data_IF_509323466077
#
_entry.id   IF_509323466077
#
_cell.length_a   1.000
_cell.length_b   1.000
_cell.length_c   1.000
_cell.angle_alpha   90.00
_cell.angle_beta   90.00
_cell.angle_gamma   90.00
#
_symmetry.space_group_name_H-M   'P 1'
#
loop_
_entity.id
_entity.type
_entity.pdbx_description
1 polymer ?
#
# COMPACT_ATOMS: atom_id res chain seq x y z
N UNK A 1 16.45 52.13 -39.00
CA UNK A 1 15.76 51.59 -37.50
C UNK A 1 14.76 50.22 -37.45
N UNK A 2 14.47 49.69 -38.52
CA UNK A 2 13.54 48.32 -38.75
C UNK A 2 14.49 47.30 -38.74
N UNK A 3 15.85 47.50 -39.39
CA UNK A 3 16.40 46.34 -39.19
C UNK A 3 16.98 45.65 -37.65
N UNK A 4 17.52 46.51 -37.38
CA UNK A 4 17.26 46.11 -35.56
C UNK A 4 16.16 46.06 -34.58
N UNK A 5 15.31 45.66 -34.66
CA UNK A 5 14.31 45.18 -34.38
C UNK A 5 14.15 43.49 -35.00
N UNK A 6 14.29 43.53 -36.04
CA UNK A 6 14.31 42.12 -36.48
C UNK A 6 15.28 41.14 -36.42
N UNK A 7 16.45 41.77 -35.82
CA UNK A 7 17.49 40.88 -35.32
C UNK A 7 17.57 40.32 -34.29
N UNK A 8 16.99 41.24 -33.13
CA UNK A 8 16.76 41.35 -31.43
C UNK A 8 15.49 40.10 -31.40
N UNK A 9 14.29 40.41 -32.49
CA UNK A 9 13.35 39.30 -32.21
C UNK A 9 14.13 37.57 -32.41
N UNK A 10 14.41 37.54 -34.05
CA UNK A 10 15.31 36.39 -34.06
C UNK A 10 16.02 35.91 -33.11
N UNK A 11 17.03 36.52 -32.55
CA UNK A 11 17.59 36.23 -31.36
C UNK A 11 17.40 35.95 -30.03
N UNK A 12 16.11 36.25 -30.07
CA UNK A 12 14.96 35.90 -28.87
C UNK A 12 14.34 34.34 -28.94
N UNK A 13 14.31 34.11 -30.12
CA UNK A 13 13.53 33.29 -30.90
C UNK A 13 14.69 32.03 -30.89
N UNK A 14 15.66 32.28 -31.08
CA UNK A 14 16.70 30.97 -31.18
C UNK A 14 17.11 30.75 -29.73
N UNK A 15 17.35 31.33 -28.55
CA UNK A 15 17.38 31.76 -27.28
C UNK A 15 16.38 30.84 -26.76
N UNK A 16 14.87 31.11 -27.06
CA UNK A 16 13.75 30.09 -26.33
C UNK A 16 14.09 28.86 -26.84
N UNK A 17 14.37 28.22 -28.39
CA UNK A 17 14.25 27.50 -29.08
C UNK A 17 15.31 26.35 -28.33
N UNK A 18 16.62 26.87 -27.96
CA UNK A 18 17.61 26.31 -27.22
C UNK A 18 17.23 26.11 -25.94
N UNK A 19 17.14 26.25 -25.18
CA UNK A 19 16.57 26.61 -23.44
C UNK A 19 15.30 24.94 -24.04
N UNK A 20 14.38 25.15 -24.64
CA UNK A 20 13.47 24.43 -24.85
C UNK A 20 14.22 22.90 -25.34
N UNK A 21 14.90 23.21 -26.12
CA UNK A 21 15.49 21.45 -26.58
C UNK A 21 16.80 21.38 -25.49
N UNK A 22 17.40 22.29 -24.96
CA UNK A 22 18.08 21.72 -23.44
C UNK A 22 17.21 21.18 -22.45
N UNK A 23 16.23 21.80 -22.26
CA UNK A 23 14.81 20.95 -21.21
C UNK A 23 14.26 19.78 -21.70
N UNK A 24 14.11 19.59 -22.62
CA UNK A 24 13.56 18.28 -23.31
C UNK A 24 14.72 16.95 -23.45
N UNK A 25 15.97 17.74 -23.87
CA UNK A 25 17.01 16.46 -23.01
C UNK A 25 17.51 16.22 -21.77
N UNK A 26 16.95 17.44 -21.38
CA UNK A 26 17.45 17.07 -20.18
C UNK A 26 16.23 16.09 -19.19
N UNK A 27 14.78 16.46 -19.63
CA UNK A 27 13.89 16.05 -18.79
C UNK A 27 14.02 14.46 -19.67
N UNK A 28 14.03 14.08 -20.63
CA UNK A 28 14.37 12.70 -21.58
C UNK A 28 15.38 12.12 -20.16
N UNK A 29 16.71 12.26 -20.36
CA UNK A 29 17.87 11.67 -19.75
C UNK A 29 16.92 11.61 -18.25
N UNK A 30 16.51 12.31 -17.39
CA UNK A 30 16.23 12.08 -16.28
C UNK A 30 15.31 11.11 -15.84
N UNK A 31 13.81 11.53 -17.00
CA UNK A 31 12.80 10.57 -17.32
C UNK A 31 13.55 9.23 -17.37
N UNK A 32 14.55 8.57 -18.17
CA UNK A 32 15.20 7.44 -18.49
C UNK A 32 15.77 6.75 -17.22
N UNK A 33 16.65 7.31 -16.12
CA UNK A 33 17.19 7.10 -15.36
C UNK A 33 16.40 6.84 -14.13
N UNK A 34 15.00 7.51 -13.85
CA UNK A 34 14.33 7.11 -13.29
C UNK A 34 13.28 5.93 -13.41
N UNK A 35 12.98 5.81 -14.44
CA UNK A 35 12.44 4.74 -15.43
C UNK A 35 12.97 3.26 -14.69
N UNK A 36 14.49 3.41 -15.32
CA UNK A 36 15.51 2.32 -15.10
C UNK A 36 15.51 1.75 -13.27
N UNK A 37 15.55 3.12 -12.86
CA UNK A 37 15.59 2.93 -11.36
C UNK A 37 14.31 1.84 -10.78
N UNK A 38 13.37 2.51 -11.08
CA UNK A 38 11.82 1.59 -11.03
C UNK A 38 11.66 0.53 -11.35
N UNK A 39 12.21 -0.37 -12.47
CA UNK A 39 12.26 -1.19 -13.63
C UNK A 39 11.73 -2.74 -12.53
N UNK A 40 12.56 -2.96 -12.24
CA UNK A 40 12.56 -4.31 -11.32
C UNK A 40 11.34 -4.14 -10.39
N UNK A 41 11.43 -2.83 -9.27
CA UNK A 41 10.36 -2.97 -8.84
C UNK A 41 9.25 -2.84 -9.24
N UNK A 42 8.75 -1.92 -10.07
CA UNK A 42 7.82 -2.10 -11.32
C UNK A 42 7.01 -2.84 -11.69
N UNK A 43 8.31 -4.24 -12.07
CA UNK A 43 7.87 -5.47 -12.57
C UNK A 43 6.87 -6.19 -11.59
N UNK A 44 7.75 -6.09 -10.67
CA UNK A 44 7.89 -7.13 -8.85
C UNK A 44 6.23 -6.79 -8.92
N UNK A 45 5.70 -5.19 -8.86
CA UNK A 45 4.65 -4.78 -8.37
C UNK A 45 3.11 -5.28 -9.55
N UNK A 46 3.91 -4.91 -10.65
CA UNK A 46 2.98 -5.12 -11.73
C UNK A 46 2.47 -6.39 -11.68
N UNK A 47 3.33 -7.57 -11.81
CA UNK A 47 2.76 -9.04 -11.62
C UNK A 47 2.44 -8.93 -10.72
N UNK A 48 2.60 -8.64 -8.81
CA UNK A 48 2.07 -8.99 -8.07
C UNK A 48 0.48 -8.52 -7.84
N UNK A 49 0.32 -7.43 -8.73
CA UNK A 49 -1.13 -6.35 -8.73
C UNK A 49 -2.10 -6.71 -9.79
N UNK A 50 -1.36 -7.38 -10.65
CA UNK A 50 -2.38 -8.31 -11.87
C UNK A 50 -2.59 -10.01 -11.13
N UNK A 51 -1.85 -10.13 -10.39
CA UNK A 51 -2.04 -11.27 -9.66
C UNK A 51 -3.00 -10.96 -8.17
N UNK A 52 -2.72 -10.14 -7.66
CA UNK A 52 -4.01 -9.78 -6.68
C UNK A 52 -5.29 -9.40 -7.19
N UNK A 53 -5.65 -9.01 -8.22
CA UNK A 53 -6.94 -8.43 -8.62
C UNK A 53 -7.71 -9.34 -9.66
N UNK A 54 -6.95 -10.09 -9.69
CA UNK A 54 -7.12 -11.46 -10.62
C UNK A 54 -7.62 -13.04 -9.94
N UNK A 55 -7.12 -12.88 -8.13
CA UNK A 55 -6.92 -13.99 -7.66
C UNK A 55 -8.21 -14.64 -7.16
N UNK A 56 -9.12 -13.57 -6.82
CA UNK A 56 -10.28 -14.09 -6.44
C UNK A 56 -11.23 -14.75 -7.67
N UNK A 57 -11.32 -13.79 -8.81
CA UNK A 57 -11.89 -14.16 -10.31
C UNK A 57 -11.74 -15.70 -10.38
N UNK A 58 -10.13 -15.83 -10.45
CA UNK A 58 -9.71 -16.79 -11.19
C UNK A 58 -9.15 -17.87 -10.51
N UNK A 59 -10.28 -17.98 -9.05
CA UNK A 59 -9.47 -19.03 -7.85
C UNK A 59 -8.23 -19.74 -7.89
N UNK A 60 -7.14 -18.75 -7.85
CA UNK A 60 -5.61 -18.97 -8.10
C UNK A 60 -5.18 -19.57 -7.02
N UNK A 61 -4.36 -20.46 -6.04
CA UNK A 61 -3.82 -20.82 -5.42
C UNK A 61 -2.88 -19.67 -4.32
N UNK A 62 -3.38 -19.25 -3.38
CA UNK A 62 -2.32 -18.98 -2.91
C UNK A 62 -1.21 -19.89 -2.13
N UNK A 63 -0.60 -20.36 -2.14
CA UNK A 63 0.39 -20.99 -1.24
C UNK A 63 0.19 -20.92 0.23
N UNK A 64 -0.31 -20.81 1.10
CA UNK A 64 -0.71 -20.35 2.17
C UNK A 64 -1.10 -21.58 3.01
N UNK A 65 -0.64 -21.69 4.55
CA UNK A 65 -0.49 -22.80 5.27
C UNK A 65 -0.98 -22.13 6.60
N UNK A 66 -2.56 -22.43 7.29
CA UNK A 66 -2.96 -22.19 8.45
C UNK A 66 -2.69 -22.91 9.31
N UNK A 67 -2.14 -22.85 10.57
CA UNK A 67 -1.97 -23.67 11.61
C UNK A 67 -2.74 -22.55 12.76
N UNK A 68 -3.56 -23.05 13.40
CA UNK A 68 -4.31 -22.44 14.99
C UNK A 68 -3.69 -23.19 16.16
N UNK A 69 -2.99 -22.87 16.62
CA UNK A 69 -3.04 -23.00 18.49
C UNK A 69 -3.90 -21.98 19.41
N UNK A 70 -3.35 -23.20 20.68
CA UNK A 70 -4.26 -22.10 22.16
C UNK A 70 -3.20 -22.16 22.77
N UNK A 71 -3.20 -21.02 23.23
CA UNK A 71 -1.48 -20.82 24.07
C UNK A 71 -2.52 -20.63 25.64
N UNK A 72 -2.18 -21.02 26.70
CA UNK A 72 -2.72 -20.80 28.32
C UNK A 72 -1.84 -19.63 28.63
N UNK A 73 -3.23 -19.00 29.05
CA UNK A 73 -2.71 -17.81 29.82
C UNK A 73 -1.56 -18.06 31.01
N UNK A 74 -0.54 -16.96 31.17
CA UNK A 74 0.59 -17.30 32.61
C UNK A 74 0.02 -17.02 34.18
N UNK A 75 0.12 -17.09 34.74
CA UNK A 75 -0.97 -16.72 36.09
C UNK A 75 0.23 -15.61 36.98
N UNK A 76 -0.10 -14.53 37.11
CA UNK A 76 -1.38 -13.61 36.84
C UNK A 76 -1.22 -13.53 35.07
N UNK A 77 -2.23 -13.38 35.05
CA UNK A 77 -3.07 -12.81 33.47
C UNK A 77 -2.62 -11.50 33.42
N UNK A 78 -1.83 -10.95 32.19
CA UNK A 78 -1.63 -9.55 31.99
C UNK A 78 -2.75 -8.77 31.55
N UNK A 79 -2.96 -7.82 32.58
CA UNK A 79 -4.51 -7.10 32.76
C UNK A 79 -4.21 -6.00 31.51
N UNK A 80 -3.01 -5.67 30.94
CA UNK A 80 -2.94 -4.54 29.91
C UNK A 80 -2.64 -5.22 28.41
N UNK A 81 -3.03 -4.30 27.85
CA UNK A 81 -2.26 -5.00 25.82
C UNK A 81 -0.60 -4.56 26.21
N UNK A 82 -0.42 -3.61 26.86
CA UNK A 82 1.12 -3.83 26.75
C UNK A 82 1.86 -4.84 27.51
N UNK A 83 0.98 -5.02 28.62
CA UNK A 83 1.87 -6.52 29.28
C UNK A 83 1.66 -7.86 28.30
N UNK A 84 0.42 -8.11 28.48
CA UNK A 84 -0.16 -8.88 26.97
C UNK A 84 0.86 -9.10 26.10
N UNK A 85 1.00 -7.86 25.26
CA UNK A 85 2.60 -7.90 24.50
C UNK A 85 3.51 -8.71 24.14
N UNK A 86 4.49 -8.01 25.72
CA UNK A 86 5.47 -8.13 25.91
C UNK A 86 5.79 -10.07 26.21
N UNK A 87 4.31 -10.32 27.33
CA UNK A 87 4.36 -12.06 27.32
C UNK A 87 4.39 -12.62 25.90
N UNK A 88 3.41 -12.54 25.12
CA UNK A 88 3.59 -12.87 23.93
C UNK A 88 4.80 -13.23 22.85
N UNK A 89 5.57 -12.25 22.81
CA UNK A 89 6.68 -11.82 22.49
C UNK A 89 7.72 -12.72 22.84
N UNK A 90 7.75 -13.09 24.41
CA UNK A 90 8.87 -14.04 25.16
C UNK A 90 8.02 -15.77 24.32
N UNK A 91 6.95 -15.54 24.83
CA UNK A 91 6.19 -17.37 24.48
C UNK A 91 6.12 -17.92 23.43
N UNK A 92 6.01 -16.48 22.73
CA UNK A 92 6.01 -17.10 20.81
C UNK A 92 7.18 -17.28 19.90
N UNK A 93 7.88 -16.98 20.91
CA UNK A 93 10.29 -16.37 20.53
C UNK A 93 9.79 -15.40 19.57
N UNK A 94 9.50 -14.43 19.48
CA UNK A 94 9.35 -13.45 18.24
C UNK A 94 10.54 -12.62 18.71
N UNK A 95 11.56 -11.74 17.68
CA UNK A 95 12.19 -11.24 17.44
C UNK A 95 12.24 -9.75 18.36
N UNK A 96 10.81 -9.37 18.01
CA UNK A 96 10.50 -8.16 18.10
C UNK A 96 9.23 -7.97 18.81
N UNK A 97 8.82 -6.84 19.12
CA UNK A 97 7.48 -6.56 19.06
C UNK A 97 6.40 -6.66 18.16
N UNK A 98 5.14 -6.61 18.90
CA UNK A 98 4.04 -7.17 17.56
C UNK A 98 4.31 -5.88 16.40
N UNK A 99 3.97 -6.40 15.01
CA UNK A 99 4.04 -4.97 13.91
C UNK A 99 3.09 -3.94 13.80
N UNK A 100 1.55 -4.65 14.94
CA UNK A 100 0.54 -4.50 14.60
C UNK A 100 0.16 -4.73 15.94
N UNK A 101 -1.20 -3.70 16.86
CA UNK A 101 -1.69 -4.22 18.10
C UNK A 101 -3.32 -3.37 17.47
N UNK A 102 -3.84 -4.56 17.25
CA UNK A 102 -5.67 -3.40 17.73
C UNK A 102 -6.28 -4.07 18.92
N UNK A 103 -6.60 -2.91 19.59
CA UNK A 103 -7.23 -2.84 20.77
C UNK A 103 -9.08 -2.74 20.32
N UNK A 104 -9.89 -3.51 21.10
CA UNK A 104 -11.01 -3.18 20.70
C UNK A 104 -11.92 -3.46 22.05
N UNK A 105 -12.34 -2.19 22.19
CA UNK A 105 -13.08 -2.16 24.04
C UNK A 105 -14.22 -3.09 23.90
N UNK A 106 -14.71 -3.48 25.16
CA UNK A 106 -15.63 -4.20 25.26
C UNK A 106 -16.83 -2.84 24.80
N UNK A 107 -17.85 -3.95 24.01
CA UNK A 107 -19.03 -2.63 23.46
C UNK A 107 -20.26 -3.61 23.22
N UNK A 108 -21.47 -2.85 23.67
CA UNK A 108 -22.49 -3.87 23.40
C UNK A 108 -22.39 -4.69 22.10
N UNK A 109 -23.37 -6.00 21.78
CA UNK A 109 -23.28 -6.74 20.67
C UNK A 109 -24.54 -5.92 20.09
N UNK A 110 -24.37 -5.46 18.78
CA UNK A 110 -25.24 -4.97 17.61
C UNK A 110 -25.82 -5.59 17.09
N UNK A 111 -26.35 -7.22 17.21
CA UNK A 111 -27.21 -8.24 17.29
C UNK A 111 -28.61 -8.01 18.70
N UNK A 112 -27.86 -7.41 19.15
CA UNK A 112 -29.05 -7.69 20.57
C UNK A 112 -30.13 -6.72 20.21
N UNK A 113 -31.63 -6.97 20.58
CA UNK A 113 -32.63 -6.68 20.19
C UNK A 113 -33.14 -5.92 21.18
N UNK A 114 -32.96 -4.36 20.54
CA UNK A 114 -33.07 -3.18 21.41
C UNK A 114 -34.71 -3.05 21.47
N UNK A 115 -35.52 -4.06 21.14
CA UNK A 115 -36.88 -4.24 21.14
C UNK A 115 -37.41 -4.65 22.52
N UNK A 116 -36.68 -5.77 23.07
CA UNK A 116 -36.45 -7.22 23.88
C UNK A 116 -35.80 -5.98 25.35
N UNK A 117 -36.84 -5.44 26.04
CA UNK A 117 -36.05 -4.77 27.02
C UNK A 117 -35.74 -5.98 28.31
N UNK A 118 -36.71 -6.83 28.05
CA UNK A 118 -36.32 -8.40 29.09
C UNK A 118 -35.07 -9.15 28.60
N UNK A 119 -34.68 -8.99 27.41
CA UNK A 119 -33.44 -9.84 27.53
C UNK A 119 -31.92 -9.32 27.96
N UNK A 120 -31.40 -10.07 28.87
CA UNK A 120 -30.30 -9.44 29.15
C UNK A 120 -29.19 -9.07 27.98
N UNK A 121 -28.41 -7.59 28.58
CA UNK A 121 -27.87 -6.91 28.01
C UNK A 121 -26.27 -7.55 27.41
N UNK A 122 -26.52 -8.02 26.75
CA UNK A 122 -25.24 -8.56 26.31
C UNK A 122 -23.75 -7.61 25.64
N UNK A 123 -22.56 -7.98 25.80
CA UNK A 123 -21.51 -7.24 25.83
C UNK A 123 -20.66 -7.75 25.38
N UNK A 124 -20.06 -7.90 24.08
CA UNK A 124 -18.60 -8.27 23.75
C UNK A 124 -17.55 -7.81 24.53
N UNK A 125 -16.38 -8.83 25.31
CA UNK A 125 -15.48 -8.45 26.18
C UNK A 125 -14.56 -7.72 24.91
N UNK A 126 -13.66 -7.04 25.95
CA UNK A 126 -12.65 -6.49 25.07
C UNK A 126 -11.96 -7.67 24.72
N UNK A 127 -11.41 -7.19 23.36
CA UNK A 127 -10.80 -8.09 22.04
C UNK A 127 -9.36 -7.32 21.47
N UNK A 128 -8.24 -7.96 21.89
CA UNK A 128 -6.69 -8.03 21.70
C UNK A 128 -6.76 -8.81 20.45
N UNK A 129 -5.71 -7.97 19.28
CA UNK A 129 -5.19 -8.85 18.42
C UNK A 129 -3.49 -8.25 18.17
N UNK A 130 -2.96 -8.90 18.26
CA UNK A 130 -1.43 -8.60 18.28
C UNK A 130 -0.95 -9.66 16.99
N UNK A 131 -0.10 -8.87 15.73
CA UNK A 131 0.02 -9.32 14.66
C UNK A 131 1.75 -9.26 14.88
N UNK A 132 2.44 -10.66 14.78
CA UNK A 132 3.76 -10.50 14.82
C UNK A 132 4.19 -11.44 13.43
N UNK A 133 5.48 -11.36 13.11
CA UNK A 133 6.02 -12.12 11.96
C UNK A 133 6.43 -11.02 10.81
N UNK A 134 6.22 -11.03 9.57
CA UNK A 134 6.89 -10.89 8.32
C UNK A 134 6.66 -11.36 6.99
N UNK A 135 6.87 -10.91 5.94
CA UNK A 135 6.45 -11.23 4.78
C UNK A 135 5.63 -13.15 4.29
N UNK A 136 7.09 -13.49 5.36
CA UNK A 136 6.74 -15.03 4.86
C UNK A 136 5.88 -15.70 5.85
N UNK A 137 6.07 -15.55 7.04
CA UNK A 137 4.94 -15.86 8.08
C UNK A 137 4.52 -14.47 9.38
N UNK A 138 2.99 -15.11 9.40
CA UNK A 138 2.36 -14.18 10.00
C UNK A 138 1.84 -15.20 10.95
N UNK A 139 2.23 -14.74 12.76
CA UNK A 139 1.58 -15.06 13.63
C UNK A 139 0.33 -13.64 14.23
N UNK A 140 -0.66 -14.33 14.28
CA UNK A 140 -1.83 -13.55 15.03
C UNK A 140 -2.32 -14.25 16.59
N UNK A 141 -1.93 -13.44 17.10
CA UNK A 141 -2.36 -13.77 18.64
C UNK A 141 -3.71 -13.17 19.06
N UNK A 142 -4.77 -13.71 19.11
CA UNK A 142 -6.36 -13.11 19.56
C UNK A 142 -6.45 -13.49 21.00
N UNK A 143 -6.41 -12.44 21.69
CA UNK A 143 -7.00 -12.08 23.13
C UNK A 143 -8.80 -11.85 23.38
N UNK A 144 -9.05 -12.68 24.22
CA UNK A 144 -10.77 -12.38 24.45
C UNK A 144 -10.74 -11.97 26.24
N UNK A 145 -11.43 -10.44 26.41
CA UNK A 145 -11.17 -10.59 27.77
C UNK A 145 -11.84 -11.44 28.84
N UNK A 146 -11.42 -12.00 29.56
CA UNK A 146 -12.03 -12.91 30.49
C UNK A 146 -11.73 -14.39 29.95
N UNK A 147 -10.84 -14.99 29.15
CA UNK A 147 -10.45 -16.01 28.42
C UNK A 147 -9.02 -16.57 29.41
N UNK A 148 -8.81 -18.05 29.47
CA UNK A 148 -8.01 -18.57 29.95
C UNK A 148 -6.96 -18.97 29.00
N UNK A 149 -6.89 -18.93 27.82
CA UNK A 149 -5.95 -19.08 26.96
C UNK A 149 -5.86 -17.76 25.44
N UNK A 150 -5.05 -17.38 24.69
CA UNK A 150 -4.76 -17.14 23.71
C UNK A 150 -4.59 -17.94 22.16
N UNK A 151 -5.77 -17.11 21.63
CA UNK A 151 -6.09 -17.71 20.22
C UNK A 151 -5.06 -17.33 19.17
N UNK A 152 -3.78 -18.48 18.90
CA UNK A 152 -3.02 -18.33 17.93
C UNK A 152 -2.75 -18.72 16.75
N UNK A 153 -2.61 -18.01 15.39
CA UNK A 153 -2.69 -18.82 14.18
C UNK A 153 -1.74 -18.30 13.47
N UNK A 154 -0.75 -18.73 13.23
CA UNK A 154 0.36 -19.21 12.24
C UNK A 154 0.07 -19.39 10.88
N UNK A 155 0.63 -18.21 10.44
CA UNK A 155 0.14 -18.26 8.45
C UNK A 155 1.54 -18.22 7.61
N UNK A 156 1.98 -19.15 7.49
CA UNK A 156 2.87 -19.43 6.25
C UNK A 156 2.78 -19.19 5.04
N UNK A 157 3.69 -18.64 4.03
CA UNK A 157 3.29 -17.78 2.74
C UNK A 157 4.69 -18.28 2.24
N UNK A 158 3.67 -19.26 1.17
CA UNK A 158 4.83 -19.52 0.10
C UNK A 158 5.15 -18.14 -1.06
N UNK A 159 5.90 -18.58 -2.00
CA UNK A 159 6.34 -16.87 -2.67
C UNK A 159 5.64 -16.39 -3.29
N UNK A 160 4.54 -16.46 -3.57
CA UNK A 160 3.52 -15.67 -4.41
C UNK A 160 2.82 -15.16 -3.20
N UNK A 161 2.57 -16.00 -2.27
CA UNK A 161 1.53 -15.05 -1.54
C UNK A 161 2.67 -13.49 -0.44
N UNK A 162 3.64 -14.30 -0.11
CA UNK A 162 4.65 -13.18 -0.09
C UNK A 162 5.01 -11.95 -0.84
N UNK A 163 5.13 -12.24 -1.99
CA UNK A 163 4.63 -11.05 -2.71
C UNK A 163 3.73 -10.17 -2.88
N UNK A 164 3.04 -10.90 -3.10
CA UNK A 164 1.42 -10.27 -2.71
C UNK A 164 1.10 -9.81 -1.47
N UNK A 165 1.85 -9.81 -0.35
CA UNK A 165 2.16 -9.73 1.11
C UNK A 165 3.01 -8.40 1.03
N UNK A 166 4.02 -8.18 0.34
CA UNK A 166 5.24 -7.39 0.30
C UNK A 166 4.33 -6.05 -0.75
N UNK A 167 3.75 -6.17 -1.53
CA UNK A 167 2.62 -5.10 -2.62
C UNK A 167 1.68 -4.53 -1.82
N UNK A 168 1.35 -5.03 -0.57
CA UNK A 168 0.20 -4.72 0.06
C UNK A 168 0.71 -3.84 1.20
N UNK A 169 2.12 -4.19 1.61
CA UNK A 169 2.73 -3.43 2.75
C UNK A 169 2.53 -3.93 4.18
N UNK A 170 1.84 -5.63 3.86
CA UNK A 170 1.41 -5.95 5.50
C UNK A 170 2.74 -6.47 6.27
N UNK A 171 3.03 -6.03 7.10
CA UNK A 171 3.90 -6.35 8.18
C UNK A 171 5.30 -6.21 7.70
N UNK A 172 5.72 -5.27 6.87
CA UNK A 172 6.93 -4.78 6.28
C UNK A 172 7.74 -4.09 7.05
N UNK A 173 9.07 -4.10 6.83
CA UNK A 173 10.03 -3.38 7.54
C UNK A 173 10.19 -1.97 7.14
N UNK A 174 10.65 -1.03 8.14
CA UNK A 174 11.17 0.06 7.60
C UNK A 174 11.78 0.42 5.91
N UNK A 175 12.95 -0.45 5.95
CA UNK A 175 13.87 0.16 4.73
C UNK A 175 12.94 -0.40 3.91
N UNK A 176 11.82 -1.62 3.68
CA UNK A 176 11.10 -1.92 2.47
C UNK A 176 10.22 -0.57 2.10
N UNK A 177 9.72 0.08 3.31
CA UNK A 177 8.64 1.50 2.93
C UNK A 177 9.29 2.06 2.63
N UNK A 178 10.13 2.39 2.71
CA UNK A 178 11.04 3.36 2.19
C UNK A 178 11.32 3.19 0.66
N UNK A 179 11.75 1.97 0.29
CA UNK A 179 12.30 1.62 -0.81
C UNK A 179 11.23 1.63 -1.74
N UNK A 180 10.07 1.16 -1.46
CA UNK A 180 8.40 1.31 -1.91
C UNK A 180 8.27 2.78 -2.56
N UNK A 181 8.60 4.05 -1.51
CA UNK A 181 8.49 5.25 -1.32
C UNK A 181 9.17 5.74 -2.84
N UNK A 182 10.39 5.56 -2.70
CA UNK A 182 11.59 5.96 -3.90
C UNK A 182 10.37 5.71 -5.14
N UNK A 183 10.11 4.32 -5.30
CA UNK A 183 9.00 3.66 -6.91
C UNK A 183 7.58 4.66 -7.17
N UNK A 184 7.18 4.81 -5.89
CA UNK A 184 6.08 5.51 -5.65
C UNK A 184 6.46 7.17 -6.04
N UNK A 185 7.62 7.85 -5.90
CA UNK A 185 8.24 9.29 -6.48
C UNK A 185 8.69 9.21 -7.99
N UNK A 186 9.34 7.77 -7.76
CA UNK A 186 9.92 7.40 -9.48
C UNK A 186 8.69 7.34 -10.16
N UNK A 187 7.36 7.00 -10.51
CA UNK A 187 6.05 6.98 -10.97
C UNK A 187 5.48 8.46 -10.79
N UNK A 188 5.60 8.75 -9.61
CA UNK A 188 4.87 10.40 -10.14
C UNK A 188 5.80 11.40 -10.79
N UNK A 189 6.97 10.80 -10.97
CA UNK A 189 8.05 11.80 -11.82
C UNK A 189 8.08 11.21 -13.40
N UNK A 190 7.89 10.41 -13.46
CA UNK A 190 8.07 9.47 -14.87
C UNK A 190 6.54 9.92 -15.79
N UNK A 191 5.24 10.20 -14.69
CA UNK A 191 4.24 10.70 -15.29
C UNK A 191 4.47 11.85 -15.59
N UNK A 192 4.42 13.00 -14.78
CA UNK A 192 4.66 14.45 -14.62
C UNK A 192 5.70 14.62 -16.31
N UNK A 193 6.72 14.00 -16.10
CA UNK A 193 8.05 14.01 -17.01
C UNK A 193 7.49 13.48 -18.42
N UNK A 194 6.69 12.56 -18.48
CA UNK A 194 6.05 12.23 -19.69
C UNK A 194 4.92 12.61 -20.20
N UNK A 195 4.11 13.66 -19.61
CA UNK A 195 3.20 14.59 -19.83
C UNK A 195 4.51 15.80 -20.52
N UNK A 196 4.83 16.32 -19.49
CA UNK A 196 6.09 17.46 -19.86
C UNK A 196 6.66 17.16 -20.86
N UNK A 197 7.38 16.27 -21.61
CA UNK A 197 8.04 15.26 -23.01
C UNK A 197 6.81 15.58 -23.68
N UNK A 198 5.89 14.99 -23.85
CA UNK A 198 4.63 15.24 -24.69
C UNK A 198 4.09 16.49 -25.09
N UNK A 199 4.08 17.76 -24.11
CA UNK A 199 3.76 19.08 -24.27
C UNK A 199 4.77 19.77 -25.18
N UNK A 200 6.12 19.34 -24.84
CA UNK A 200 7.10 20.13 -25.63
C UNK A 200 7.66 19.49 -26.65
N UNK A 201 7.31 18.30 -27.03
CA UNK A 201 7.56 17.78 -28.28
C UNK A 201 6.54 17.69 -29.46
N UNK A 202 5.57 17.18 -29.31
CA UNK A 202 4.26 17.10 -30.27
C UNK A 202 3.42 18.65 -30.26
N UNK A 203 3.72 18.71 -31.67
CA UNK A 203 2.70 20.00 -32.14
C UNK A 203 1.36 19.89 -31.88
N UNK A 204 0.61 18.85 -31.84
CA UNK A 204 -0.47 18.65 -31.98
C UNK A 204 -1.60 18.25 -30.51
N UNK A 205 -1.00 19.30 -29.16
CA UNK A 205 -1.20 19.25 -28.41
C UNK A 205 -3.07 19.12 -28.03
N UNK A 206 -3.67 19.45 -28.46
CA UNK A 206 -5.28 18.79 -28.10
C UNK A 206 -5.14 17.67 -27.78
N UNK A 207 -4.63 16.34 -28.95
CA UNK A 207 -5.13 15.12 -28.80
C UNK A 207 -4.80 14.61 -27.41
N UNK A 208 -3.33 14.75 -26.98
CA UNK A 208 -2.79 14.53 -25.99
C UNK A 208 -3.71 14.96 -24.33
N UNK A 209 -3.79 16.48 -24.63
CA UNK A 209 -5.18 17.18 -23.43
C UNK A 209 -6.54 15.82 -23.51
N UNK A 210 -7.35 15.71 -24.79
CA UNK A 210 -8.21 15.06 -24.93
C UNK A 210 -8.27 13.60 -24.28
N UNK A 211 -6.89 13.02 -24.67
CA UNK A 211 -6.93 11.68 -23.83
C UNK A 211 -6.70 11.60 -22.44
N UNK A 212 -6.01 12.81 -21.66
CA UNK A 212 -5.80 12.89 -20.25
C UNK A 212 -7.13 13.13 -19.63
N UNK A 213 -7.81 13.95 -20.48
CA UNK A 213 -9.67 14.18 -19.97
C UNK A 213 -10.30 12.94 -20.20
N UNK A 214 -9.93 12.46 -21.13
CA UNK A 214 -10.71 11.22 -21.50
C UNK A 214 -10.50 10.14 -20.09
N UNK A 215 -9.43 9.93 -19.63
CA UNK A 215 -8.87 8.80 -18.76
C UNK A 215 -9.26 9.34 -17.25
N UNK A 216 -9.19 10.55 -17.40
CA UNK A 216 -9.47 11.26 -15.84
C UNK A 216 -10.98 10.88 -15.91
N UNK A 217 -12.05 11.36 -16.93
CA UNK A 217 -13.32 11.23 -16.99
C UNK A 217 -13.61 9.66 -16.33
N UNK A 218 -12.87 8.28 -17.46
CA UNK A 218 -13.16 7.28 -16.93
C UNK A 218 -12.92 7.09 -15.35
N UNK A 219 -12.05 7.58 -14.90
CA UNK A 219 -11.40 6.89 -13.89
C UNK A 219 -12.58 7.78 -12.29
N UNK A 220 -12.96 9.12 -13.09
CA UNK A 220 -14.20 9.89 -11.47
C UNK A 220 -15.75 9.13 -12.37
N UNK A 221 -15.98 8.67 -13.52
CA UNK A 221 -17.14 7.94 -13.49
C UNK A 221 -17.31 6.62 -12.81
N UNK A 222 -16.25 5.79 -12.97
CA UNK A 222 -16.15 4.11 -12.59
C UNK A 222 -16.16 4.77 -11.07
N UNK A 223 -15.46 5.54 -10.33
CA UNK A 223 -15.34 5.80 -8.98
C UNK A 223 -16.62 6.27 -8.41
N UNK A 224 -17.39 6.98 -9.05
CA UNK A 224 -18.76 7.62 -8.97
C UNK A 224 -19.72 6.44 -9.12
N UNK A 225 -19.60 5.71 -9.75
CA UNK A 225 -20.43 4.49 -10.46
C UNK A 225 -20.81 3.67 -8.62
N UNK A 226 -19.77 3.67 -8.26
CA UNK A 226 -19.60 2.42 -6.68
C UNK A 226 -19.32 3.45 -5.38
N UNK A 227 -19.87 4.54 -5.19
CA UNK A 227 -20.20 5.53 -4.37
C UNK A 227 -22.20 5.15 -4.31
#
# INVERSE_FOLDING_TARGET
>A
MSTEGTTLDHAARVRAHQRRTAAVQWIRRTHGWFGLWGAVLGLLFGFSGIWLNHRNVLKLPQAQERTRAQLALPDPVPETPEAMSQWLQGALRMSGPPNSTRIEAARPVAWADRSDKTAPALTQPAHWVFNFGGPNEIVQAEYWHGNRSVGVATTHNGFVATLTNMHKGGGMPLPWILLVDTLAGSLIFLSLSGVALWMLTHRRRRVGLALFGASLFAVLALALSAL
#
